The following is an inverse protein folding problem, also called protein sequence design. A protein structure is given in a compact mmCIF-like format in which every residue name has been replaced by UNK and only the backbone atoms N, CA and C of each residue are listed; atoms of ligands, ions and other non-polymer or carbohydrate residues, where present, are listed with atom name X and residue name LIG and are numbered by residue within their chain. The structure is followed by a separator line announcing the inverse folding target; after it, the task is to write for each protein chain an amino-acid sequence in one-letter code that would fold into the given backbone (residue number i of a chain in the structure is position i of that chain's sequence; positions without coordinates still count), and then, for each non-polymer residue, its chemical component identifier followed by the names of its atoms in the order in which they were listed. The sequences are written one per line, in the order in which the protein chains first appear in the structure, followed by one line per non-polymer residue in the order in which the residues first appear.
data_IF_986022511232
#
_entry.id   IF_986022511232
#
_cell.length_a   1.000
_cell.length_b   1.000
_cell.length_c   1.000
_cell.angle_alpha   90.00
_cell.angle_beta   90.00
_cell.angle_gamma   90.00
#
_symmetry.space_group_name_H-M   'P 1'
#
loop_
_entity.id
_entity.type
_entity.pdbx_description
1 polymer ?
#
# COMPACT_ATOMS: atom_id res chain seq x y z
N UNK A 1 36.91 -1.48 -25.41
CA UNK A 1 36.12 -1.44 -24.04
C UNK A 1 35.16 -0.59 -23.38
N UNK A 2 35.07 0.49 -24.06
CA UNK A 2 33.94 1.82 -23.94
C UNK A 2 32.54 1.04 -24.39
N UNK A 3 32.53 0.50 -25.62
CA UNK A 3 31.20 -0.30 -25.92
C UNK A 3 30.50 -1.32 -24.72
N UNK A 4 31.12 -2.02 -24.14
CA UNK A 4 30.51 -2.90 -22.86
C UNK A 4 30.41 -2.17 -21.83
N UNK A 5 30.44 -1.01 -21.50
CA UNK A 5 30.73 0.25 -20.21
C UNK A 5 29.25 0.56 -20.70
N UNK A 6 28.85 1.14 -22.24
CA UNK A 6 27.71 1.40 -22.72
C UNK A 6 26.72 0.52 -22.49
N UNK A 7 27.02 -0.31 -22.62
CA UNK A 7 25.86 -1.61 -22.94
C UNK A 7 25.42 -2.09 -21.60
N UNK A 8 26.54 -2.70 -20.38
CA UNK A 8 26.33 -2.47 -18.75
C UNK A 8 25.40 -1.48 -18.26
N UNK A 9 26.23 0.08 -18.44
CA UNK A 9 24.88 0.58 -17.78
C UNK A 9 23.35 1.17 -18.78
N UNK A 10 23.42 0.57 -19.78
CA UNK A 10 22.22 0.54 -20.01
C UNK A 10 20.98 -0.05 -19.30
N UNK A 11 21.92 -1.88 -19.33
CA UNK A 11 21.07 -2.88 -18.40
C UNK A 11 20.56 -2.58 -17.26
N UNK A 12 21.57 -2.02 -16.40
CA UNK A 12 21.27 -1.38 -15.02
C UNK A 12 19.92 -0.40 -15.08
N UNK A 13 19.84 0.54 -15.89
CA UNK A 13 18.93 1.63 -15.90
C UNK A 13 17.27 0.70 -16.11
N UNK A 14 17.20 -0.57 -17.22
CA UNK A 14 16.31 -1.33 -17.17
C UNK A 14 16.04 -2.29 -15.86
N UNK A 15 16.67 -2.42 -15.18
CA UNK A 15 16.36 -3.24 -13.61
C UNK A 15 15.52 -2.67 -12.95
N UNK A 16 13.77 -2.31 -13.18
CA UNK A 16 12.87 -2.20 -12.36
C UNK A 16 13.01 -2.75 -11.25
N UNK A 17 14.09 -2.51 -9.73
CA UNK A 17 13.38 -3.18 -8.45
C UNK A 17 11.92 -3.38 -8.46
N UNK A 18 10.91 -3.72 -8.64
CA UNK A 18 9.46 -4.36 -8.11
C UNK A 18 9.45 -4.39 -6.19
N UNK A 19 9.16 -3.78 -5.77
CA UNK A 19 9.30 -3.98 -4.33
C UNK A 19 7.77 -4.58 -3.96
N UNK A 20 8.01 -5.58 -3.68
CA UNK A 20 6.33 -6.56 -3.99
C UNK A 20 5.99 -6.40 -2.05
N UNK A 21 5.16 -6.26 -1.62
CA UNK A 21 4.57 -5.36 -0.30
C UNK A 21 3.66 -6.33 0.03
N UNK A 22 3.54 -7.11 1.24
CA UNK A 22 2.34 -7.64 1.62
C UNK A 22 1.19 -7.10 2.13
N UNK A 23 0.34 -6.92 2.05
CA UNK A 23 -0.95 -6.43 2.00
C UNK A 23 -2.10 -7.39 2.91
N UNK A 24 -2.36 -7.66 3.85
CA UNK A 24 -3.65 -7.95 4.74
C UNK A 24 -4.84 -7.32 4.79
N UNK A 25 -5.80 -7.70 4.36
CA UNK A 25 -7.01 -7.50 3.96
C UNK A 25 -8.39 -8.10 4.60
N UNK A 26 -9.62 -6.92 5.37
CA UNK A 26 -10.11 -7.48 5.76
C UNK A 26 -11.60 -6.87 5.48
N UNK A 27 -12.45 -7.39 5.03
CA UNK A 27 -13.60 -6.99 4.24
C UNK A 27 -14.46 -6.95 5.70
N UNK A 28 -15.12 -5.62 5.25
CA UNK A 28 -16.19 -4.91 6.45
C UNK A 28 -17.50 -4.53 5.69
N UNK A 29 -18.54 -4.30 6.29
CA UNK A 29 -19.51 -3.69 5.82
C UNK A 29 -19.57 -2.22 5.15
N UNK A 30 -18.48 -1.70 5.80
CA UNK A 30 -18.48 0.26 5.74
C UNK A 30 -17.29 0.50 4.96
N UNK A 31 -17.00 -0.58 4.23
CA UNK A 31 -15.51 -0.69 3.52
C UNK A 31 -14.22 -1.11 3.90
N UNK A 32 -13.68 -2.19 2.95
CA UNK A 32 -12.78 -2.91 3.08
C UNK A 32 -11.59 -2.36 4.24
N UNK A 33 -11.06 -3.07 5.18
CA UNK A 33 -10.06 -2.64 6.13
C UNK A 33 -8.83 -3.15 5.38
N UNK A 34 -7.64 -1.97 5.05
CA UNK A 34 -6.50 -2.83 5.03
C UNK A 34 -5.28 -2.41 5.76
N UNK A 35 -4.05 -3.06 5.61
CA UNK A 35 -3.14 -2.63 6.41
C UNK A 35 -1.66 -3.51 5.52
N UNK A 36 -0.64 -2.17 5.62
CA UNK A 36 0.58 -2.01 4.89
C UNK A 36 1.65 -1.68 5.38
N UNK A 37 3.32 -1.71 5.11
CA UNK A 37 4.50 -1.02 5.71
C UNK A 37 4.10 0.43 5.45
N UNK A 38 4.33 1.46 6.24
CA UNK A 38 4.98 2.77 5.71
C UNK A 38 4.04 3.40 6.74
N UNK A 39 4.01 4.94 6.16
CA UNK A 39 3.35 6.44 6.52
C UNK A 39 1.65 6.51 6.08
N UNK A 40 0.74 6.91 7.36
CA UNK A 40 -0.76 6.80 6.64
C UNK A 40 -1.25 7.39 5.79
N UNK A 41 0.03 8.84 5.47
CA UNK A 41 -0.55 9.47 4.31
C UNK A 41 0.02 8.72 3.30
N UNK A 42 1.45 8.26 2.76
CA UNK A 42 1.53 7.22 2.01
C UNK A 42 0.51 6.18 1.87
N UNK A 43 -0.15 5.50 2.46
CA UNK A 43 -0.92 4.41 2.61
C UNK A 43 -2.09 4.80 2.24
N UNK A 44 -2.50 5.26 3.04
CA UNK A 44 -4.33 5.54 2.85
C UNK A 44 -4.47 6.75 1.86
N UNK A 45 -3.26 7.64 1.02
CA UNK A 45 -3.91 8.67 0.52
C UNK A 45 -3.17 8.09 -1.14
N UNK A 46 -2.02 8.05 -0.88
CA UNK A 46 -1.58 7.87 -2.13
C UNK A 46 -1.68 7.09 -2.99
N UNK A 47 -1.72 5.29 -2.30
CA UNK A 47 -2.05 4.10 -2.88
C UNK A 47 -3.01 4.04 -3.06
N UNK A 48 -4.22 4.45 -3.09
CA UNK A 48 -5.66 4.72 -2.51
C UNK A 48 -6.02 5.88 -3.82
N UNK A 49 -5.47 6.62 -4.11
CA UNK A 49 -6.19 8.14 -5.02
C UNK A 49 -7.07 8.19 -4.30
N UNK A 50 -7.10 8.43 -3.02
CA UNK A 50 -7.64 9.68 -1.95
C UNK A 50 -8.83 8.98 -1.52
N UNK A 51 -9.23 7.78 -1.98
CA UNK A 51 -10.43 7.27 -1.82
C UNK A 51 -10.65 5.72 0.00
N UNK A 52 -9.54 6.53 0.52
CA UNK A 52 -9.12 5.48 2.04
C UNK A 52 -8.42 6.45 2.83
N UNK A 53 -8.89 6.38 4.45
CA UNK A 53 -8.80 7.37 5.16
C UNK A 53 -8.34 6.28 6.25
N UNK A 54 -7.44 6.88 7.33
CA UNK A 54 -6.26 6.06 8.15
C UNK A 54 -7.79 5.44 9.17
N UNK A 55 -7.78 4.57 9.51
CA UNK A 55 -8.49 3.41 10.06
C UNK A 55 -8.27 3.40 11.59
N UNK A 56 -8.88 4.64 12.43
CA UNK A 56 -8.63 4.18 13.98
C UNK A 56 -10.33 3.29 14.21
N UNK A 57 -9.25 2.30 15.28
CA UNK A 57 -9.59 1.19 16.11
C UNK A 57 -10.20 1.63 17.55
N UNK A 58 -11.60 1.51 17.72
CA UNK A 58 -11.73 2.06 19.12
C UNK A 58 -10.52 1.49 19.89
N UNK A 59 -10.55 1.87 21.34
CA UNK A 59 -8.79 1.23 21.94
C UNK A 59 -9.44 0.30 22.80
N UNK A 60 -10.31 0.37 22.77
CA UNK A 60 -11.67 -1.16 23.94
C UNK A 60 -11.29 -2.60 23.44
N UNK A 61 -10.98 -2.75 21.73
CA UNK A 61 -10.77 -3.76 20.98
C UNK A 61 -9.16 -3.76 20.52
N UNK A 62 -8.06 -3.30 20.60
CA UNK A 62 -6.90 -3.20 20.17
C UNK A 62 -6.05 -4.43 20.80
N UNK A 63 -5.92 -5.70 20.80
CA UNK A 63 -4.74 -6.51 21.29
C UNK A 63 -3.82 -6.54 20.97
N UNK A 64 -3.38 -5.44 19.99
CA UNK A 64 -1.81 -5.59 19.42
C UNK A 64 -1.71 -4.18 19.30
N UNK A 65 -0.64 -3.48 19.55
CA UNK A 65 -0.36 -1.92 18.92
C UNK A 65 0.43 -1.96 17.54
N UNK A 66 -0.25 -2.03 16.75
CA UNK A 66 0.30 -1.74 15.20
C UNK A 66 2.27 -1.15 15.53
N UNK A 67 3.27 -1.90 14.87
CA UNK A 67 4.33 -1.16 14.67
C UNK A 67 4.43 -0.41 14.29
N UNK A 68 5.67 1.05 14.89
CA UNK A 68 5.09 2.05 14.51
C UNK A 68 5.46 2.33 12.49
N UNK A 69 5.74 1.40 12.08
CA UNK A 69 6.24 1.64 10.55
C UNK A 69 4.86 0.97 9.75
N UNK A 70 3.87 0.56 9.86
CA UNK A 70 2.60 0.01 9.83
C UNK A 70 1.28 0.45 9.96
N UNK A 71 0.31 1.18 8.46
CA UNK A 71 -0.59 1.72 8.92
C UNK A 71 -1.69 0.31 7.89
N UNK A 72 -2.64 0.89 9.09
CA UNK A 72 -4.22 0.76 9.14
C UNK A 72 -4.88 1.80 8.10
N UNK A 73 -5.75 1.39 7.02
CA UNK A 73 -6.69 1.92 6.33
C UNK A 73 -7.79 1.51 5.74
N UNK A 74 -8.90 1.93 5.82
CA UNK A 74 -10.30 1.75 5.35
C UNK A 74 -10.83 2.66 3.94
N UNK A 75 -10.79 1.59 3.11
CA UNK A 75 -11.62 2.30 1.81
C UNK A 75 -13.45 3.17 2.18
N UNK A 76 -13.33 3.83 1.37
CA UNK A 76 -14.29 4.32 1.61
C UNK A 76 -15.95 3.44 1.28
N UNK A 77 -16.86 3.29 1.78
CA UNK A 77 -18.25 3.06 1.64
C UNK A 77 -18.60 2.49 0.03
N UNK A 78 -18.81 0.81 0.12
CA UNK A 78 -19.21 0.71 -1.62
C UNK A 78 -17.79 0.52 -2.53
N UNK A 79 -16.98 0.66 -2.32
CA UNK A 79 -15.29 0.62 -3.05
C UNK A 79 -14.59 -0.55 -2.87
N UNK A 80 -14.37 -1.48 -3.45
CA UNK A 80 -13.72 -2.59 -3.22
C UNK A 80 -12.58 -2.51 -3.09
N UNK A 81 -11.84 -3.37 -2.20
CA UNK A 81 -9.93 -2.60 -2.13
C UNK A 81 -9.31 -3.27 -3.47
N UNK A 82 -9.77 -3.82 -4.47
CA UNK A 82 -8.73 -4.34 -5.64
C UNK A 82 -9.73 -3.67 -6.57
N UNK A 83 -9.20 -2.47 -7.00
CA UNK A 83 -9.80 -2.23 -8.06
C UNK A 83 -9.55 -2.19 -9.66
N UNK A 84 -10.14 -2.47 -10.61
CA UNK A 84 -9.62 -2.73 -11.97
C UNK A 84 -8.50 -1.60 -12.64
N UNK A 85 -8.68 -1.37 -12.38
CA UNK A 85 -7.27 0.47 -12.24
C UNK A 85 -6.24 -0.19 -11.51
N UNK A 86 -6.05 -1.06 -10.86
CA UNK A 86 -4.83 -0.99 -10.28
C UNK A 86 -4.73 -0.40 -8.74
N UNK A 87 -5.74 0.02 -8.34
CA UNK A 87 -5.23 0.95 -7.50
C UNK A 87 -6.19 0.03 -6.14
N UNK A 88 -5.51 0.55 -4.75
CA UNK A 88 -5.98 0.31 -3.58
C UNK A 88 -7.18 0.84 -3.09
N UNK A 89 -8.24 0.34 -3.53
CA UNK A 89 -9.73 1.84 -3.43
C UNK A 89 -9.46 2.43 -4.05
#
# INVERSE_FOLDING_TARGET
MRLLVVVLAGCLNVLKIVRSQELSVIRHSDGDIFTLEGSCTEACTVLSSGTASPYTRSPSTAGLVPPNNTCTCQCNHGLPIFREDLHIC
#
